data_IF_461525011353
#
_entry.id   IF_461525011353
#
_cell.length_a   1.000
_cell.length_b   1.000
_cell.length_c   1.000
_cell.angle_alpha   90.00
_cell.angle_beta   90.00
_cell.angle_gamma   90.00
#
_symmetry.space_group_name_H-M   'P 1'
#
loop_
_entity.id
_entity.type
_entity.pdbx_description
1 polymer ?
#
# COMPACT_ATOMS: atom_id res chain seq x y z
N UNK A 1 7.54 -14.58 31.41
CA UNK A 1 8.31 -13.00 31.75
C UNK A 1 7.63 -12.27 30.19
N UNK A 2 6.85 -11.64 30.08
CA UNK A 2 6.53 -10.85 29.04
C UNK A 2 7.38 -9.71 28.87
N UNK A 3 8.38 -10.07 27.59
CA UNK A 3 9.14 -9.36 26.73
C UNK A 3 8.45 -7.72 26.63
N UNK A 4 8.83 -6.74 27.37
CA UNK A 4 8.40 -5.30 27.44
C UNK A 4 8.60 -4.90 25.57
N UNK A 5 8.21 -5.09 24.68
CA UNK A 5 8.38 -5.08 23.85
C UNK A 5 8.65 -3.32 23.35
N UNK A 6 9.32 -2.60 22.94
CA UNK A 6 8.57 -1.34 22.32
C UNK A 6 7.74 -1.08 21.70
N UNK A 7 6.96 0.29 21.81
CA UNK A 7 6.17 0.49 20.29
C UNK A 7 6.23 0.54 19.09
N UNK A 8 5.44 -0.53 18.56
CA UNK A 8 6.30 -0.91 17.16
C UNK A 8 5.54 0.71 16.46
N UNK A 9 6.04 0.92 15.33
CA UNK A 9 5.66 2.39 14.86
C UNK A 9 6.15 2.11 13.59
N UNK A 10 5.17 2.88 12.63
CA UNK A 10 4.59 2.53 11.52
C UNK A 10 5.15 3.78 10.90
N UNK A 11 6.80 3.55 9.45
CA UNK A 11 7.16 3.99 8.87
C UNK A 11 6.47 4.53 7.34
N UNK A 12 6.02 5.49 7.29
CA UNK A 12 5.22 5.93 5.83
C UNK A 12 5.46 7.22 5.44
N UNK A 13 4.82 7.44 4.29
CA UNK A 13 5.38 8.31 3.26
C UNK A 13 5.01 9.81 3.46
N UNK A 14 4.00 10.09 4.65
CA UNK A 14 2.98 11.23 5.41
C UNK A 14 3.19 11.30 7.02
N UNK A 15 3.36 12.43 7.58
CA UNK A 15 3.47 12.13 9.22
C UNK A 15 1.58 12.01 9.26
N UNK A 16 0.75 12.01 8.68
CA UNK A 16 -0.45 12.47 9.77
C UNK A 16 -1.51 11.25 9.40
N UNK A 17 -1.47 10.63 10.68
CA UNK A 17 -1.68 9.28 10.63
C UNK A 17 -3.41 9.03 10.81
N UNK A 18 -4.23 10.20 10.85
CA UNK A 18 -5.54 10.41 10.59
C UNK A 18 -5.79 10.41 8.81
N UNK A 19 -5.05 10.05 8.18
CA UNK A 19 -4.80 10.46 6.62
C UNK A 19 -4.53 8.75 5.77
N UNK A 20 -5.19 8.71 4.90
CA UNK A 20 -4.90 7.12 3.79
C UNK A 20 -3.50 7.74 3.36
N UNK A 21 -2.43 7.10 3.03
CA UNK A 21 -1.39 7.26 2.39
C UNK A 21 -1.33 7.07 0.97
N UNK A 22 -0.96 7.27 -0.24
CA UNK A 22 -0.73 7.12 -1.65
C UNK A 22 0.09 6.01 -1.68
N UNK A 23 -0.03 5.00 -1.07
CA UNK A 23 0.64 3.39 -1.43
C UNK A 23 -0.05 2.70 -0.11
N UNK A 24 -0.94 1.60 -1.35
CA UNK A 24 -1.82 0.35 -0.69
C UNK A 24 -1.68 -0.64 0.11
N UNK A 25 0.19 -0.64 -0.06
CA UNK A 25 0.87 -1.23 1.44
C UNK A 25 1.13 -0.37 2.59
N UNK A 26 1.14 0.76 2.31
CA UNK A 26 0.71 1.94 3.88
C UNK A 26 -0.23 1.79 4.48
N UNK A 27 -1.43 1.88 3.21
CA UNK A 27 -2.92 1.10 3.92
C UNK A 27 -3.04 0.04 4.72
N UNK A 28 -2.64 -0.97 3.70
CA UNK A 28 -3.22 -2.39 3.85
C UNK A 28 -2.23 -2.57 5.16
N UNK A 29 -1.21 -2.16 5.71
CA UNK A 29 -0.49 -2.16 6.98
C UNK A 29 -1.37 -1.81 8.05
N UNK A 30 -1.64 -0.16 8.03
CA UNK A 30 -2.48 0.38 8.80
C UNK A 30 -4.07 -0.20 9.32
N UNK A 31 -4.43 -0.98 7.93
CA UNK A 31 -5.86 -1.80 8.01
C UNK A 31 -5.53 -3.11 9.03
N UNK A 32 -4.29 -3.99 8.57
CA UNK A 32 -4.08 -5.15 9.42
C UNK A 32 -4.00 -5.12 10.49
N UNK A 33 -3.48 -3.84 11.02
CA UNK A 33 -2.77 -3.89 12.49
C UNK A 33 -4.01 -2.88 13.10
N UNK A 34 -5.33 -2.20 13.16
CA UNK A 34 -6.34 -1.93 12.85
C UNK A 34 -7.02 -2.96 13.26
N UNK A 35 -7.53 -3.82 12.46
CA UNK A 35 -8.52 -5.01 12.54
C UNK A 35 -7.88 -6.53 13.34
N UNK A 36 -6.32 -6.41 13.83
CA UNK A 36 -5.77 -6.92 14.74
C UNK A 36 -5.86 -7.21 15.83
N UNK A 37 -6.64 -6.05 16.62
CA UNK A 37 -6.53 -5.45 17.82
C UNK A 37 -5.48 -5.35 18.10
N UNK A 38 -4.10 -4.86 17.93
CA UNK A 38 -2.89 -4.64 18.54
C UNK A 38 -2.61 -4.27 19.89
N UNK A 39 -2.57 -4.32 20.81
CA UNK A 39 -2.84 -3.94 22.15
C UNK A 39 -1.74 -2.47 22.35
N UNK A 40 -1.47 -1.91 21.01
CA UNK A 40 -0.44 -1.14 21.41
C UNK A 40 -0.98 0.16 20.71
N UNK A 41 -0.79 1.44 21.20
CA UNK A 41 -0.66 2.67 20.31
C UNK A 41 -0.22 2.54 19.13
N UNK A 42 -0.17 2.60 18.22
CA UNK A 42 0.79 2.59 16.86
C UNK A 42 1.40 3.87 16.89
N UNK A 43 2.72 3.77 16.91
CA UNK A 43 3.20 5.03 16.30
C UNK A 43 3.52 5.02 15.15
N UNK A 44 2.68 6.29 14.00
CA UNK A 44 3.89 6.72 13.29
C UNK A 44 4.34 7.58 12.92
N UNK A 45 5.43 8.11 11.63
CA UNK A 45 6.56 8.93 11.33
C UNK A 45 6.88 8.39 10.09
N UNK A 46 6.81 9.55 9.18
CA UNK A 46 7.45 9.97 8.23
C UNK A 46 8.58 9.23 8.01
N UNK A 47 9.02 8.33 6.71
CA UNK A 47 10.06 8.32 6.20
C UNK A 47 10.61 8.53 4.72
N UNK A 48 11.94 8.08 4.44
CA UNK A 48 12.54 7.75 3.09
C UNK A 48 12.46 6.33 2.28
N UNK A 49 11.90 6.63 1.63
CA UNK A 49 12.52 4.98 1.01
C UNK A 49 14.20 4.51 0.69
N UNK A 50 14.77 5.50 0.62
CA UNK A 50 16.24 5.21 0.63
C UNK A 50 17.11 4.68 1.37
N UNK A 51 16.48 5.03 2.90
CA UNK A 51 16.76 4.53 3.97
C UNK A 51 16.20 3.38 4.68
N UNK A 52 15.25 3.03 4.20
CA UNK A 52 14.63 1.66 4.33
C UNK A 52 14.95 0.34 4.06
N UNK A 53 14.94 -0.72 4.65
CA UNK A 53 15.56 -1.94 4.49
C UNK A 53 15.74 -2.63 3.60
N UNK A 54 14.14 -2.27 2.60
CA UNK A 54 14.54 -3.04 0.96
C UNK A 54 14.07 -2.09 -0.02
N UNK A 55 14.69 -0.51 0.29
CA UNK A 55 14.46 0.48 -1.07
C UNK A 55 12.64 0.65 -1.21
N UNK A 56 11.60 0.40 0.25
CA UNK A 56 10.24 0.70 -0.23
C UNK A 56 9.54 1.00 1.41
N UNK A 57 8.61 1.28 1.00
CA UNK A 57 7.86 1.66 2.66
C UNK A 57 5.91 0.92 2.31
N UNK A 58 5.59 0.37 3.31
CA UNK A 58 5.83 0.80 4.46
C UNK A 58 7.10 -0.19 5.35
N UNK A 59 7.55 0.01 6.43
CA UNK A 59 8.34 -1.13 7.27
C UNK A 59 8.20 -0.60 8.67
N UNK A 60 8.15 -1.51 9.40
CA UNK A 60 7.98 -1.16 11.10
C UNK A 60 9.08 -0.84 11.90
N UNK A 61 9.16 -0.15 12.42
CA UNK A 61 10.30 0.11 13.61
C UNK A 61 10.20 -0.50 15.16
N UNK A 62 10.63 -1.63 15.49
CA UNK A 62 10.35 -1.67 16.93
C UNK A 62 12.08 -1.61 17.64
N UNK A 63 12.15 -0.40 18.53
CA UNK A 63 13.21 -0.10 18.81
C UNK A 63 13.97 0.25 17.77
N UNK A 64 15.28 -0.39 17.67
CA UNK A 64 16.35 -0.60 16.90
C UNK A 64 16.06 -1.20 15.30
N UNK A 65 15.57 -1.98 15.85
CA UNK A 65 14.82 -2.89 14.64
C UNK A 65 14.10 -2.48 13.35
N UNK A 66 14.15 -2.78 12.27
CA UNK A 66 13.53 -2.37 10.82
C UNK A 66 12.92 -3.54 9.96
N UNK A 67 11.84 -3.99 10.10
CA UNK A 67 10.58 -5.06 9.96
C UNK A 67 10.16 -4.42 8.58
N UNK A 68 10.73 -4.87 7.52
CA UNK A 68 10.78 -4.72 6.17
C UNK A 68 9.06 -5.12 5.70
N UNK A 69 8.59 -4.89 4.72
CA UNK A 69 6.80 -4.87 4.00
C UNK A 69 5.81 -4.76 4.73
N UNK A 70 5.28 -4.91 4.55
CA UNK A 70 3.69 -5.16 4.94
C UNK A 70 3.45 -6.17 5.67
N UNK A 71 3.43 -7.12 4.94
CA UNK A 71 3.08 -8.83 4.86
C UNK A 71 3.68 -8.99 6.08
N UNK A 72 5.02 -9.60 5.90
CA UNK A 72 5.95 -9.83 6.72
C UNK A 72 6.13 -8.75 7.77
N UNK A 73 6.44 -7.74 7.77
CA UNK A 73 5.90 -6.96 8.95
C UNK A 73 4.99 -7.16 10.13
N UNK A 74 3.88 -7.57 9.61
CA UNK A 74 2.42 -7.68 10.16
C UNK A 74 2.97 -9.04 11.03
N UNK A 75 3.22 -10.54 10.16
CA UNK A 75 3.55 -11.75 10.30
C UNK A 75 4.30 -11.68 11.22
N UNK A 76 5.47 -10.99 11.45
CA UNK A 76 6.47 -10.62 12.69
C UNK A 76 6.07 -10.13 14.03
N UNK A 77 4.77 -9.28 13.63
CA UNK A 77 4.15 -8.91 14.69
C UNK A 77 3.59 -10.18 15.71
N UNK A 78 2.64 -10.83 14.50
CA UNK A 78 1.62 -11.75 15.41
C UNK A 78 3.02 -13.46 16.00
N UNK A 79 3.92 -13.24 14.92
CA UNK A 79 5.23 -14.16 15.75
C UNK A 79 5.78 -13.63 17.60
N UNK A 80 5.42 -11.99 17.54
CA UNK A 80 6.05 -12.05 19.04
C UNK A 80 4.62 -11.44 19.91
N UNK A 81 3.60 -12.17 19.41
CA UNK A 81 2.27 -11.72 20.41
C UNK A 81 1.92 -9.98 20.49
N UNK A 82 2.12 -9.40 19.24
CA UNK A 82 1.86 -8.11 19.54
C UNK A 82 0.82 -7.69 18.56
N UNK A 83 0.61 -8.53 17.48
CA UNK A 83 -1.27 -8.42 16.67
C UNK A 83 -1.55 -9.70 16.67
N UNK A 84 -3.40 -9.68 16.35
CA UNK A 84 -4.06 -11.02 16.36
C UNK A 84 -3.82 -11.29 14.67
N UNK A 85 -4.18 -12.70 14.59
CA UNK A 85 -4.24 -13.24 13.13
C UNK A 85 -5.57 -13.40 12.77
N UNK A 86 -5.35 -12.89 11.62
CA UNK A 86 -6.62 -12.12 10.96
C UNK A 86 -7.50 -13.71 10.13
N UNK A 87 -6.74 -14.26 9.48
CA UNK A 87 -7.40 -15.46 8.41
C UNK A 87 -7.20 -16.41 9.60
N UNK A 88 -8.22 -16.24 10.92
CA UNK A 88 -8.57 -17.10 12.08
C UNK A 88 -9.40 -18.15 11.03
N UNK A 89 -9.72 -19.24 11.19
CA UNK A 89 -11.21 -20.18 10.83
C UNK A 89 -11.26 -19.79 9.16
N UNK A 90 -10.14 -19.94 8.33
CA UNK A 90 -10.36 -19.74 6.77
C UNK A 90 -9.86 -20.94 6.74
N UNK A 91 -10.55 -21.84 5.94
CA UNK A 91 -9.69 -23.45 5.09
C UNK A 91 -9.04 -23.04 3.76
N UNK A 92 -8.62 -23.98 3.35
CA UNK A 92 -7.24 -23.86 2.72
C UNK A 92 -8.33 -23.37 1.29
N UNK A 93 -9.33 -23.67 0.93
CA UNK A 93 -9.85 -23.00 -0.83
C UNK A 93 -10.33 -21.46 0.11
N UNK A 94 -10.50 -20.73 0.92
CA UNK A 94 -10.76 -19.74 1.65
C UNK A 94 -9.05 -18.49 1.21
N UNK A 95 -8.61 -19.28 1.96
CA UNK A 95 -6.86 -18.91 1.83
C UNK A 95 -6.02 -18.78 0.69
N UNK A 96 -6.89 -19.81 -0.36
CA UNK A 96 -6.52 -19.45 -1.80
C UNK A 96 -7.45 -18.69 -2.33
N UNK A 97 -8.45 -18.18 -2.34
CA UNK A 97 -9.11 -16.96 -3.12
C UNK A 97 -8.34 -16.37 -2.51
N UNK A 98 -8.15 -15.69 -0.81
CA UNK A 98 -7.61 -14.55 -0.42
C UNK A 98 -6.30 -14.34 -0.99
N UNK A 99 -5.55 -15.25 -1.81
CA UNK A 99 -3.99 -15.11 -2.42
C UNK A 99 -4.39 -14.57 -3.54
N UNK A 100 -5.41 -15.02 -3.99
CA UNK A 100 -5.79 -14.99 -6.06
C UNK A 100 -6.45 -13.58 -6.04
N UNK A 101 -7.37 -13.00 -4.81
CA UNK A 101 -7.63 -11.56 -4.80
C UNK A 101 -6.63 -10.66 -4.60
N UNK A 102 -5.58 -10.91 -3.28
CA UNK A 102 -4.37 -10.06 -3.01
C UNK A 102 -3.73 -9.76 -4.76
N UNK A 103 -3.72 -11.04 -5.41
CA UNK A 103 -2.49 -10.51 -6.50
C UNK A 103 -3.37 -9.94 -7.64
N UNK A 104 -4.94 -9.97 -7.98
CA UNK A 104 -5.32 -9.02 -8.55
C UNK A 104 -5.71 -7.88 -8.13
N UNK A 105 -5.36 -7.54 -6.72
CA UNK A 105 -5.58 -5.86 -6.45
C UNK A 105 -3.95 -5.33 -6.34
N UNK A 106 -3.00 -6.53 -6.58
CA UNK A 106 -1.39 -6.02 -6.58
C UNK A 106 -1.40 -5.77 -7.79
N UNK A 107 -1.96 -6.16 -8.92
CA UNK A 107 -1.59 -6.05 -10.81
C UNK A 107 -2.90 -4.84 -10.95
N UNK A 108 -4.25 -4.35 -10.03
CA UNK A 108 -5.17 -3.35 -10.13
C UNK A 108 -3.69 -1.82 -9.71
N UNK A 109 -3.10 -2.52 -9.10
CA UNK A 109 -2.60 -1.08 -8.28
C UNK A 109 -1.54 -0.85 -8.65
N UNK A 110 -0.58 -1.41 -9.53
CA UNK A 110 0.51 -1.52 -10.53
C UNK A 110 -0.19 -0.79 -11.52
N UNK A 111 -1.17 -0.75 -12.28
CA UNK A 111 -2.03 0.30 -13.52
C UNK A 111 -2.44 1.69 -13.05
N UNK A 112 -2.26 1.73 -11.61
CA UNK A 112 -2.54 3.09 -10.52
C UNK A 112 -1.11 3.75 -10.65
N UNK A 113 -0.14 2.97 -10.64
CA UNK A 113 1.39 3.40 -10.39
C UNK A 113 2.13 3.88 -11.59
N UNK A 114 1.49 3.17 -12.64
CA UNK A 114 1.59 3.29 -14.31
C UNK A 114 0.94 4.92 -14.68
N UNK A 115 0.11 5.10 -14.40
CA UNK A 115 -0.73 5.75 -14.42
C UNK A 115 -0.84 7.11 -13.91
N UNK A 116 -0.06 7.17 -12.84
CA UNK A 116 0.29 8.33 -11.80
C UNK A 116 2.02 8.91 -12.12
N UNK A 117 2.73 7.95 -12.59
CA UNK A 117 3.91 8.20 -12.46
C UNK A 117 4.56 8.43 -14.02
N UNK A 118 3.72 7.67 -14.55
CA UNK A 118 4.14 7.70 -16.31
C UNK A 118 3.17 8.24 -17.38
N UNK A 119 2.13 8.87 -16.71
CA UNK A 119 0.74 9.59 -17.62
C UNK A 119 0.60 11.05 -16.82
N UNK A 120 0.65 11.02 -15.65
CA UNK A 120 -0.06 12.01 -14.87
C UNK A 120 1.54 13.13 -13.96
N UNK A 121 2.84 12.47 -14.24
CA UNK A 121 3.67 12.65 -13.58
C UNK A 121 3.72 13.95 -13.75
N UNK A 122 3.75 14.92 -14.33
CA UNK A 122 3.81 16.28 -14.04
C UNK A 122 3.00 17.31 -13.31
N UNK A 123 1.75 16.74 -13.37
CA UNK A 123 0.75 17.03 -12.24
C UNK A 123 0.81 16.35 -11.18
N UNK A 124 1.70 15.60 -10.77
CA UNK A 124 1.38 14.81 -9.79
C UNK A 124 2.32 15.06 -9.25
N UNK A 125 3.62 15.45 -9.66
CA UNK A 125 4.97 15.94 -9.16
C UNK A 125 5.22 17.18 -9.45
N UNK A 126 4.84 18.10 -9.56
CA UNK A 126 5.43 19.31 -9.90
C UNK A 126 4.07 19.96 -10.16
N UNK A 127 3.13 20.33 -10.31
CA UNK A 127 1.63 21.02 -10.67
C UNK A 127 0.59 20.99 -9.09
N UNK A 128 0.58 19.51 -8.53
CA UNK A 128 -0.40 19.34 -7.38
C UNK A 128 0.06 20.63 -6.71
N UNK A 129 -0.48 21.43 -6.23
CA UNK A 129 -0.52 22.35 -5.27
C UNK A 129 -1.55 22.03 -4.07
N UNK A 130 -3.06 21.76 -4.72
CA UNK A 130 -4.03 21.65 -3.29
C UNK A 130 -4.10 20.34 -2.68
N UNK A 131 -2.71 19.14 -3.09
CA UNK A 131 -3.12 17.89 -2.67
C UNK A 131 -1.79 17.08 -1.76
N UNK A 132 -1.11 18.06 -1.63
CA UNK A 132 0.88 17.61 -1.68
C UNK A 132 0.97 16.66 -0.53
N UNK A 133 0.42 15.51 -0.42
CA UNK A 133 0.74 14.53 0.44
C UNK A 133 2.49 14.04 0.05
N UNK A 134 2.78 14.40 -1.10
CA UNK A 134 4.49 13.79 -1.63
C UNK A 134 5.19 15.33 -0.70
N UNK A 135 5.65 15.00 0.14
CA UNK A 135 7.03 15.42 0.62
C UNK A 135 7.68 16.66 -0.48
N UNK A 136 8.45 15.94 -1.49
CA UNK A 136 8.28 16.68 -2.61
C UNK A 136 8.17 17.59 -3.11
N UNK A 137 6.51 17.94 -2.83
CA UNK A 137 5.98 19.04 -3.54
C UNK A 137 6.12 20.48 -2.34
N UNK A 138 7.10 20.51 -1.33
CA UNK A 138 7.44 21.57 -0.52
C UNK A 138 8.64 22.04 -0.58
N UNK A 139 9.11 21.30 -1.90
CA UNK A 139 10.56 21.78 -2.55
C UNK A 139 10.66 23.60 -3.44
N UNK A 140 11.64 23.59 -3.91
CA UNK A 140 11.77 24.46 -5.04
C UNK A 140 11.42 24.12 -5.88
N UNK A 141 10.51 25.22 -7.30
CA UNK A 141 9.99 23.86 -8.29
C UNK A 141 11.29 23.52 -9.29
N UNK A 142 12.53 24.04 -9.17
CA UNK A 142 13.69 22.84 -9.86
C UNK A 142 13.89 21.86 -9.68
N UNK A 143 14.05 21.66 -7.72
CA UNK A 143 14.11 20.19 -7.35
C UNK A 143 12.77 19.36 -7.54
N UNK A 144 11.78 20.26 -7.74
CA UNK A 144 10.28 19.06 -7.66
C UNK A 144 10.67 18.31 -9.57
N UNK A 145 11.08 19.08 -10.43
CA UNK A 145 11.53 18.68 -11.42
C UNK A 145 12.78 17.94 -11.82
N UNK A 146 13.52 17.94 -10.91
CA UNK A 146 14.80 17.11 -11.14
C UNK A 146 14.32 15.55 -10.20
N UNK A 147 13.59 15.76 -8.82
CA UNK A 147 12.93 14.32 -8.68
C UNK A 147 11.75 13.87 -9.48
N UNK A 148 10.74 14.73 -9.91
CA UNK A 148 10.00 14.36 -10.94
C UNK A 148 10.50 13.58 -12.13
N UNK A 149 11.86 14.17 -12.90
CA UNK A 149 12.44 13.28 -13.99
C UNK A 149 12.91 12.02 -12.96
N UNK A 150 13.68 11.91 -11.99
CA UNK A 150 14.08 10.86 -11.55
C UNK A 150 12.99 9.70 -11.24
N UNK A 151 11.95 10.25 -10.31
CA UNK A 151 11.45 8.74 -10.45
C UNK A 151 10.72 8.52 -11.51
N UNK A 152 10.21 9.28 -12.65
CA UNK A 152 9.70 8.75 -13.63
C UNK A 152 10.35 7.83 -14.44
N UNK A 153 12.28 8.01 -14.40
CA UNK A 153 13.00 7.20 -15.33
C UNK A 153 12.95 5.96 -14.45
N UNK A 154 13.00 5.87 -13.13
CA UNK A 154 13.14 5.06 -12.25
C UNK A 154 11.58 4.10 -12.57
N UNK A 155 10.55 4.40 -12.49
CA UNK A 155 9.58 3.65 -12.87
C UNK A 155 9.62 3.11 -14.40
N UNK A 156 10.24 3.74 -15.53
CA UNK A 156 10.47 3.79 -16.93
C UNK A 156 11.64 2.54 -17.00
N UNK A 157 12.53 1.96 -15.95
CA UNK A 157 13.38 1.27 -16.35
C UNK A 157 12.62 0.08 -15.87
N UNK A 158 11.40 0.01 -15.32
CA UNK A 158 10.94 -1.62 -15.19
C UNK A 158 9.77 -1.73 -15.82
N UNK A 159 9.82 -0.89 -17.12
CA UNK A 159 8.82 -0.93 -18.50
C UNK A 159 8.29 -2.78 -18.63
N UNK A 160 9.71 -3.67 -18.57
CA UNK A 160 9.42 -4.89 -18.85
C UNK A 160 8.57 -5.45 -17.72
N UNK A 161 9.30 -5.27 -16.35
CA UNK A 161 8.02 -5.55 -15.28
C UNK A 161 6.69 -5.22 -15.33
N UNK A 162 6.61 -4.13 -15.53
CA UNK A 162 4.93 -2.95 -15.81
C UNK A 162 4.23 -3.44 -17.31
N UNK A 163 4.67 -4.12 -18.14
CA UNK A 163 4.08 -4.05 -19.30
C UNK A 163 3.71 -3.23 -20.05
N UNK A 164 4.90 -2.39 -19.90
CA UNK A 164 4.94 -0.80 -20.46
C UNK A 164 4.99 -0.87 -22.42
N UNK A 165 5.43 -2.19 -22.87
CA UNK A 165 5.47 -2.62 -24.00
C UNK A 165 4.63 -2.54 -24.56
N UNK A 166 3.44 -3.38 -23.79
CA UNK A 166 1.87 -3.20 -24.33
C UNK A 166 0.90 -1.96 -25.34
N UNK A 167 1.09 -1.64 -25.82
CA UNK A 167 0.00 -0.76 -26.18
C UNK A 167 -0.94 -0.13 -25.48
N UNK A 168 -1.18 1.43 -25.23
CA UNK A 168 -2.01 1.84 -24.16
C UNK A 168 -3.73 1.59 -24.13
N UNK A 169 -4.13 1.10 -25.21
CA UNK A 169 -5.34 0.28 -25.08
C UNK A 169 -5.27 -0.76 -24.67
N UNK A 170 -4.65 -1.51 -25.10
CA UNK A 170 -4.09 -3.27 -24.41
C UNK A 170 -3.84 -2.90 -22.37
N UNK A 171 -3.61 -2.30 -22.40
CA UNK A 171 -3.22 -2.04 -20.58
C UNK A 171 -4.47 -1.37 -20.10
N UNK A 172 -5.26 -0.55 -21.16
CA UNK A 172 -6.49 -0.22 -20.33
C UNK A 172 -7.49 -1.19 -20.52
N UNK A 173 -7.62 -1.92 -21.43
CA UNK A 173 -8.70 -2.62 -21.58
C UNK A 173 -8.30 -4.46 -20.20
N UNK A 174 -7.15 -4.81 -20.08
CA UNK A 174 -6.55 -5.66 -19.00
C UNK A 174 -6.76 -4.92 -17.82
N UNK A 175 -6.39 -3.92 -17.43
CA UNK A 175 -7.02 -2.95 -15.78
C UNK A 175 -8.44 -2.97 -15.76
N UNK A 176 -9.47 -2.42 -16.67
CA UNK A 176 -10.79 -2.31 -16.50
C UNK A 176 -11.72 -4.02 -16.58
N UNK A 177 -10.92 -4.78 -17.50
CA UNK A 177 -11.20 -6.16 -16.72
C UNK A 177 -10.90 -6.22 -15.98
N UNK A 178 -9.46 -6.25 -15.20
CA UNK A 178 -8.81 -6.86 -13.76
C UNK A 178 -10.28 -5.93 -12.33
N UNK A 179 -10.74 -4.43 -12.78
CA UNK A 179 -11.87 -3.62 -11.98
C UNK A 179 -12.92 -4.44 -11.73
N UNK A 180 -13.28 -4.25 -13.03
CA UNK A 180 -14.81 -5.18 -13.01
C UNK A 180 -14.59 -6.83 -12.60
N UNK A 181 -13.83 -7.50 -12.75
CA UNK A 181 -13.77 -8.60 -12.21
C UNK A 181 -13.73 -8.26 -10.21
N UNK A 182 -12.82 -7.35 -9.71
CA UNK A 182 -12.76 -6.98 -8.83
C UNK A 182 -14.40 -6.45 -7.86
N UNK A 183 -14.76 -5.29 -8.79
CA UNK A 183 -16.05 -4.82 -8.59
C UNK A 183 -17.14 -6.04 -8.55
N UNK A 184 -17.27 -6.56 -9.31
CA UNK A 184 -18.11 -7.90 -9.26
C UNK A 184 -17.96 -8.82 -7.92
N UNK A 185 -16.84 -9.12 -8.02
CA UNK A 185 -16.34 -10.19 -6.43
C UNK A 185 -17.21 -9.23 -4.91
N UNK A 186 -16.50 -7.89 -5.31
CA UNK A 186 -16.99 -7.28 -3.82
C UNK A 186 -18.47 -7.25 -3.73
N UNK A 187 -19.12 -7.28 -4.68
CA UNK A 187 -20.54 -6.49 -4.90
C UNK A 187 -21.29 -5.88 -3.80
N UNK A 188 -21.66 -6.35 -3.13
CA UNK A 188 -22.54 -6.18 -1.72
C UNK A 188 -22.01 -6.79 -0.43
N UNK A 189 -20.88 -7.19 -0.37
CA UNK A 189 -20.60 -8.08 0.65
C UNK A 189 -20.34 -7.00 1.72
N UNK A 190 -20.28 -6.92 2.82
CA UNK A 190 -19.63 -6.95 4.55
C UNK A 190 -18.02 -6.82 4.39
N UNK A 191 -18.13 -8.41 4.24
CA UNK A 191 -16.13 -9.11 4.13
C UNK A 191 -16.17 -9.64 3.07
N UNK A 192 -15.16 -10.18 2.13
CA UNK A 192 -14.70 -10.58 0.95
C UNK A 192 -14.79 -12.05 0.85
N UNK A 193 -14.24 -12.20 2.33
CA UNK A 193 -14.48 -14.12 2.62
C UNK A 193 -15.73 -14.21 3.51
N UNK A 194 -15.86 -15.57 3.70
CA UNK A 194 -16.73 -15.79 5.15
C UNK A 194 -16.37 -15.33 6.65
N UNK A 195 -16.50 -14.43 6.83
CA UNK A 195 -15.91 -14.09 8.05
C UNK A 195 -16.42 -12.57 8.62
N UNK A 196 -16.86 -12.70 10.04
CA UNK A 196 -16.73 -11.62 11.19
C UNK A 196 -15.74 -12.33 12.03
N UNK A 197 -14.52 -11.57 12.58
CA UNK A 197 -14.01 -10.31 12.11
C UNK A 197 -13.90 -10.33 10.33
N UNK A 198 -12.84 -8.76 10.07
CA UNK A 198 -12.85 -8.52 8.69
C UNK A 198 -11.14 -9.46 8.41
N UNK A 199 -10.66 -9.77 7.37
CA UNK A 199 -9.73 -10.88 6.91
C UNK A 199 -8.50 -10.13 6.68
N UNK A 200 -7.21 -10.99 6.37
CA UNK A 200 -6.21 -10.15 5.30
C UNK A 200 -6.75 -9.63 3.82
N UNK A 201 -7.57 -10.55 3.33
CA UNK A 201 -7.61 -9.88 1.89
C UNK A 201 -8.52 -8.18 2.30
N UNK A 202 -9.80 -8.02 2.70
CA UNK A 202 -10.41 -7.11 3.36
C UNK A 202 -9.65 -6.01 3.33
N UNK A 203 -8.29 -6.38 4.21
CA UNK A 203 -7.31 -4.84 4.32
C UNK A 203 -6.50 -4.49 2.86
N UNK A 204 -6.14 -5.49 1.90
CA UNK A 204 -5.78 -5.61 0.58
C UNK A 204 -6.49 -4.30 -0.32
N UNK A 205 -7.70 -4.67 -0.06
CA UNK A 205 -8.78 -4.43 -0.89
C UNK A 205 -9.36 -3.00 -0.45
N UNK A 206 -9.39 -3.08 0.75
CA UNK A 206 -9.74 -1.50 1.35
C UNK A 206 -8.23 -0.57 1.17
N UNK A 207 -7.00 -0.97 0.84
CA UNK A 207 -5.71 -0.13 0.84
C UNK A 207 -5.85 0.00 -0.37
N UNK A 208 -6.43 -0.25 -1.44
CA UNK A 208 -6.65 -0.06 -2.67
C UNK A 208 -7.35 1.60 -3.05
N UNK A 209 -8.92 0.89 -2.62
CA UNK A 209 -9.94 1.68 -2.29
C UNK A 209 -9.42 3.00 -1.83
N UNK A 210 -9.08 3.27 -0.28
CA UNK A 210 -7.96 4.16 0.31
C UNK A 210 -7.13 4.73 -0.47
N UNK A 211 -6.12 4.21 -1.52
CA UNK A 211 -5.54 4.85 -1.98
C UNK A 211 -5.63 5.90 -3.60
N UNK A 212 -6.57 4.94 -3.84
CA UNK A 212 -7.38 5.64 -5.19
C UNK A 212 -8.43 7.00 -4.18
N UNK A 213 -8.67 6.99 -3.45
CA UNK A 213 -9.57 7.67 -3.07
C UNK A 213 -8.49 8.88 -2.20
N UNK A 214 -7.24 8.36 -1.75
CA UNK A 214 -6.25 9.74 -1.66
C UNK A 214 -5.41 10.31 -2.72
N UNK A 215 -5.67 9.54 -3.85
CA UNK A 215 -4.95 10.04 -5.26
C UNK A 215 -5.91 11.19 -5.58
N UNK A 216 -5.16 12.94 -5.60
CA UNK A 216 -5.46 14.07 -6.20
C UNK A 216 -5.64 13.56 -7.33
N UNK A 217 -6.75 13.05 -8.24
CA UNK A 217 -7.22 13.56 -9.32
C UNK A 217 -7.99 14.77 -10.19
#
# INVERSE_FOLDING_TARGET
MLVQYATPTIVRFDNDPHHFGTSVYVNRLEALLAFSNSSHELGSQPGNPKTSPRGKLPYIKLGQEMIPDSLFGYEELIRRDLASELDVGLFAKELGISRAITSLVEEIYLHFVIERFIHFWLVILVLSRANSRYACLLLWLPLRMIIASYVYRLILSRRCALDLERPADEIDSVRRTALDALATWVGHKTHLLAGDPPTRVDTIVFGLIATVHADPR
#
